data_IF_916434803335
#
_entry.id   IF_916434803335
#
_cell.length_a   1.000
_cell.length_b   1.000
_cell.length_c   1.000
_cell.angle_alpha   90.00
_cell.angle_beta   90.00
_cell.angle_gamma   90.00
#
_symmetry.space_group_name_H-M   'P 1'
#
loop_
_entity.id
_entity.type
_entity.pdbx_description
1 polymer ?
#
# COMPACT_ATOMS: atom_id res chain seq x y z
N UNK A 1 -4.07 -20.98 31.43
CA UNK A 1 -3.17 -20.89 32.00
C UNK A 1 -1.91 -20.49 30.90
N UNK A 2 -1.55 -19.61 30.53
CA UNK A 2 -0.04 -19.52 29.82
C UNK A 2 -0.51 -19.28 28.30
N UNK A 3 -0.43 -18.37 27.75
CA UNK A 3 -1.38 -17.26 26.68
C UNK A 3 0.30 -17.12 25.81
N UNK A 4 1.28 -18.34 25.42
CA UNK A 4 2.23 -18.49 24.63
C UNK A 4 2.13 -19.29 23.52
N UNK A 5 1.78 -19.16 22.60
CA UNK A 5 2.02 -20.39 21.69
C UNK A 5 3.16 -20.36 21.29
N UNK A 6 4.37 -21.53 21.04
CA UNK A 6 5.41 -21.78 20.76
C UNK A 6 5.34 -22.57 20.21
N UNK A 7 7.07 -23.33 19.18
CA UNK A 7 7.40 -24.37 18.30
C UNK A 7 7.10 -25.28 19.26
N UNK A 8 5.92 -26.34 18.55
CA UNK A 8 5.25 -27.76 19.17
C UNK A 8 3.89 -27.27 20.19
N UNK A 9 3.50 -25.75 20.31
CA UNK A 9 1.86 -25.65 20.23
C UNK A 9 1.78 -24.28 20.05
N UNK A 10 1.16 -24.15 18.54
CA UNK A 10 0.77 -23.31 17.83
C UNK A 10 -0.46 -22.92 18.08
N UNK A 11 -1.39 -23.50 18.83
CA UNK A 11 -2.43 -23.61 19.28
C UNK A 11 -3.38 -23.87 17.49
N UNK A 12 -3.13 -23.82 16.28
CA UNK A 12 -4.03 -24.35 15.53
C UNK A 12 -4.48 -25.70 15.39
N UNK A 13 -5.54 -25.67 14.69
CA UNK A 13 -6.42 -26.84 14.34
C UNK A 13 -5.05 -28.37 14.27
N UNK A 14 -5.85 -29.64 14.86
CA UNK A 14 -4.30 -30.67 13.88
C UNK A 14 -4.82 -31.01 12.92
N UNK A 15 -3.20 -31.00 12.44
CA UNK A 15 -3.20 -31.21 10.44
C UNK A 15 -2.44 -32.16 11.03
N UNK A 16 -3.54 -33.36 10.09
CA UNK A 16 -2.75 -35.03 9.41
C UNK A 16 -2.93 -35.15 8.08
N UNK A 17 -1.67 -35.94 7.23
CA UNK A 17 -1.73 -36.36 5.69
C UNK A 17 -1.08 -35.23 4.70
N UNK A 18 -0.97 -33.96 5.58
CA UNK A 18 -0.27 -33.05 4.92
C UNK A 18 1.09 -32.89 4.80
N UNK A 19 2.44 -33.56 3.70
CA UNK A 19 3.27 -33.63 2.98
C UNK A 19 3.51 -32.62 2.60
N UNK A 20 4.79 -31.66 2.93
CA UNK A 20 5.66 -30.43 2.30
C UNK A 20 7.03 -30.93 1.87
N UNK A 21 7.39 -30.61 0.25
CA UNK A 21 8.69 -30.83 0.11
C UNK A 21 9.61 -29.21 -0.30
N UNK A 22 10.39 -29.24 -0.31
CA UNK A 22 11.40 -28.29 -0.26
C UNK A 22 12.47 -28.51 -1.16
N UNK A 23 13.27 -27.57 -1.84
CA UNK A 23 14.54 -27.60 -2.28
C UNK A 23 15.42 -26.90 -1.37
N UNK A 24 16.81 -27.07 -1.61
CA UNK A 24 17.65 -26.33 -0.71
C UNK A 24 17.96 -24.72 -1.37
N UNK A 25 18.08 -24.08 -1.02
CA UNK A 25 18.06 -22.51 -1.48
C UNK A 25 19.34 -22.48 -2.39
N UNK A 26 20.52 -23.03 -1.80
CA UNK A 26 21.74 -23.66 -2.82
C UNK A 26 21.78 -24.11 -3.93
N UNK A 27 20.61 -24.83 -4.52
CA UNK A 27 20.08 -25.24 -5.57
C UNK A 27 19.61 -24.71 -6.40
N UNK A 28 18.92 -23.39 -5.73
CA UNK A 28 18.15 -23.00 -6.29
C UNK A 28 18.66 -21.52 -7.21
N UNK A 29 18.42 -20.84 -8.57
CA UNK A 29 18.33 -19.19 -8.72
C UNK A 29 17.59 -18.50 -7.94
N UNK A 30 18.22 -17.74 -7.01
CA UNK A 30 17.75 -16.09 -6.21
C UNK A 30 16.47 -16.05 -7.21
N UNK A 31 16.80 -15.69 -8.15
CA UNK A 31 16.07 -14.29 -9.12
C UNK A 31 15.02 -15.01 -10.03
N UNK A 32 15.44 -16.09 -10.21
CA UNK A 32 14.72 -17.07 -11.62
C UNK A 32 13.08 -16.51 -11.84
N UNK A 33 12.86 -16.54 -13.01
CA UNK A 33 12.17 -15.62 -13.22
C UNK A 33 11.35 -14.42 -12.63
N UNK A 34 12.18 -13.34 -12.25
CA UNK A 34 11.63 -12.60 -11.75
C UNK A 34 11.27 -11.26 -12.60
N UNK A 35 12.25 -11.16 -13.53
CA UNK A 35 11.41 -10.15 -14.73
C UNK A 35 10.20 -10.64 -15.51
N UNK A 36 10.43 -11.82 -15.98
CA UNK A 36 10.11 -12.93 -16.97
C UNK A 36 8.40 -13.00 -16.46
N UNK A 37 7.90 -12.93 -15.24
CA UNK A 37 6.67 -13.18 -14.22
C UNK A 37 6.63 -12.36 -13.47
N UNK A 38 7.93 -12.04 -13.12
CA UNK A 38 7.31 -10.96 -11.41
C UNK A 38 7.24 -9.56 -11.97
N UNK A 39 7.24 -9.04 -13.22
CA UNK A 39 6.61 -7.58 -13.76
C UNK A 39 5.14 -7.77 -13.73
N UNK A 40 4.64 -8.98 -14.71
CA UNK A 40 3.67 -8.88 -14.95
C UNK A 40 2.84 -9.38 -13.97
N UNK A 41 2.94 -10.04 -12.96
CA UNK A 41 2.49 -10.17 -11.53
C UNK A 41 2.52 -9.02 -10.61
N UNK A 42 3.40 -8.46 -10.60
CA UNK A 42 3.28 -6.95 -9.58
C UNK A 42 2.31 -6.14 -10.44
N UNK A 43 2.76 -6.10 -11.57
CA UNK A 43 1.54 -5.09 -12.56
C UNK A 43 -0.18 -5.39 -12.14
N UNK A 44 -0.45 -6.77 -12.16
CA UNK A 44 -1.67 -7.11 -11.95
C UNK A 44 -2.14 -7.07 -10.78
N UNK A 45 -1.22 -7.13 -9.73
CA UNK A 45 -1.45 -7.16 -7.85
C UNK A 45 -1.47 -5.63 -7.93
N UNK A 46 -1.07 -5.00 -8.44
CA UNK A 46 -0.83 -3.68 -7.89
C UNK A 46 -2.37 -3.05 -8.85
N UNK A 47 -2.84 -3.66 -9.80
CA UNK A 47 -3.79 -3.05 -11.09
C UNK A 47 -4.90 -3.46 -9.58
N UNK A 48 -5.42 -4.37 -9.49
CA UNK A 48 -6.09 -4.64 -8.28
C UNK A 48 -6.50 -4.35 -7.01
N UNK A 49 -5.49 -3.45 -6.71
CA UNK A 49 -5.59 -2.61 -5.79
C UNK A 49 -5.68 -1.07 -5.89
N UNK A 50 -5.63 -0.90 -7.39
CA UNK A 50 -5.90 1.11 -8.26
C UNK A 50 -7.28 1.42 -7.48
N UNK A 51 -8.28 0.72 -7.66
CA UNK A 51 -9.21 1.11 -7.48
C UNK A 51 -9.87 1.54 -5.45
N UNK A 52 -8.64 0.69 -4.78
CA UNK A 52 -8.89 0.86 -3.22
C UNK A 52 -8.50 2.09 -3.12
N UNK A 53 -7.14 2.10 -3.89
CA UNK A 53 -6.04 2.69 -3.21
C UNK A 53 -6.01 4.24 -4.26
N UNK A 54 -6.66 4.36 -5.48
CA UNK A 54 -6.82 5.38 -6.34
C UNK A 54 -7.23 6.48 -6.18
N UNK A 55 -8.67 6.42 -5.85
CA UNK A 55 -10.05 7.39 -5.45
C UNK A 55 -9.43 8.07 -4.22
N UNK A 56 -8.80 7.87 -2.84
CA UNK A 56 -8.68 8.67 -1.71
C UNK A 56 -7.40 9.49 -2.23
N UNK A 57 -6.53 9.00 -2.96
CA UNK A 57 -5.30 9.37 -3.24
C UNK A 57 -5.52 11.00 -4.67
N UNK A 58 -6.15 10.74 -5.31
CA UNK A 58 -7.12 11.40 -6.41
C UNK A 58 -7.62 12.82 -5.60
N UNK A 59 -8.69 12.17 -4.76
CA UNK A 59 -9.18 13.05 -4.11
C UNK A 59 -8.33 14.09 -2.98
N UNK A 60 -7.53 13.41 -2.48
CA UNK A 60 -6.85 14.27 -1.80
C UNK A 60 -5.73 14.85 -2.22
N UNK A 61 -5.38 14.86 -3.26
CA UNK A 61 -4.69 15.98 -3.88
C UNK A 61 -5.40 16.99 -4.71
N UNK A 62 -6.40 16.33 -5.72
CA UNK A 62 -7.46 17.53 -5.74
C UNK A 62 -7.38 18.32 -4.38
N UNK A 63 -7.99 18.06 -3.36
CA UNK A 63 -8.32 19.27 -2.37
C UNK A 63 -6.93 20.04 -1.96
N UNK A 64 -5.35 19.12 -1.77
CA UNK A 64 -4.54 19.85 -1.30
C UNK A 64 -4.04 21.10 -2.54
N UNK A 65 -4.07 20.56 -3.91
CA UNK A 65 -3.99 21.34 -4.85
C UNK A 65 -5.07 22.73 -5.08
N UNK A 66 -6.00 22.51 -4.79
CA UNK A 66 -7.35 23.56 -4.37
C UNK A 66 -7.04 24.38 -3.75
N UNK A 67 -6.58 24.04 -2.59
CA UNK A 67 -6.47 24.97 -0.76
C UNK A 67 -5.39 25.90 -1.39
N UNK A 68 -4.27 25.32 -1.14
CA UNK A 68 -3.09 25.62 -1.81
C UNK A 68 -2.66 26.82 -3.17
N UNK A 69 -3.49 26.71 -4.09
CA UNK A 69 -3.99 27.91 -4.45
C UNK A 69 -5.14 28.76 -4.00
N UNK A 70 -5.87 28.32 -3.60
CA UNK A 70 -6.75 29.69 -2.73
C UNK A 70 -6.17 30.41 -1.36
N UNK A 71 -4.69 29.72 -1.09
CA UNK A 71 -4.38 30.09 0.05
C UNK A 71 -3.45 31.07 -0.44
N UNK A 72 -2.20 30.57 -1.68
CA UNK A 72 -1.39 31.66 -2.14
C UNK A 72 -2.07 33.11 -2.94
N UNK A 73 -3.62 32.85 -3.38
CA UNK A 73 -3.97 33.83 -4.07
C UNK A 73 -4.43 34.94 -2.87
N UNK A 74 -5.06 34.31 -1.83
CA UNK A 74 -5.87 35.27 -0.71
C UNK A 74 -4.18 35.80 0.01
N UNK A 75 -3.62 35.36 -0.09
CA UNK A 75 -2.26 35.66 0.99
C UNK A 75 -1.71 37.18 -0.13
N UNK A 76 -2.01 37.04 -1.70
CA UNK A 76 -1.50 37.80 -2.50
C UNK A 76 -1.81 39.29 -2.51
N UNK A 77 -1.35 40.31 -3.09
CA UNK A 77 -1.98 41.59 -3.03
C UNK A 77 -3.19 41.31 -3.73
N UNK A 78 -3.79 40.62 -4.63
CA UNK A 78 -4.80 40.81 -5.28
C UNK A 78 -6.00 40.39 -4.67
N UNK A 79 -5.64 39.54 -3.48
CA UNK A 79 -6.69 38.24 -2.91
C UNK A 79 -7.01 39.22 -1.31
N UNK A 80 -6.28 40.69 -1.04
CA UNK A 80 -6.72 41.18 0.05
C UNK A 80 -7.91 41.74 0.72
N UNK A 81 -8.93 41.89 -0.51
CA UNK A 81 -10.23 42.22 -0.49
C UNK A 81 -11.28 41.01 0.21
N UNK A 82 -10.96 39.75 -0.65
CA UNK A 82 -11.66 38.42 -0.42
C UNK A 82 -10.62 38.28 1.16
N UNK A 83 -9.48 38.07 1.12
CA UNK A 83 -9.05 37.81 3.02
C UNK A 83 -9.90 38.21 3.72
N UNK A 84 -10.23 39.59 3.84
CA UNK A 84 -10.64 40.98 4.88
C UNK A 84 -12.05 40.29 4.94
N UNK A 85 -13.08 39.63 4.26
CA UNK A 85 -14.08 38.96 4.22
C UNK A 85 -14.39 38.16 5.37
N UNK A 86 -13.25 37.27 5.79
CA UNK A 86 -13.00 36.12 6.35
C UNK A 86 -12.70 36.42 7.74
N UNK A 87 -12.33 37.73 8.22
CA UNK A 87 -12.06 38.49 9.40
C UNK A 87 -12.87 39.13 9.71
#
# INVERSE_FOLDING_TARGET
MGGENWWGNMGGPVQKGIVTYSVSSFQQRAFAGALKYGIFNVFRRTMSQAPYVGPPIIFGYLIYSSYTKKHEFLHSKAGKEELAKYG
#
